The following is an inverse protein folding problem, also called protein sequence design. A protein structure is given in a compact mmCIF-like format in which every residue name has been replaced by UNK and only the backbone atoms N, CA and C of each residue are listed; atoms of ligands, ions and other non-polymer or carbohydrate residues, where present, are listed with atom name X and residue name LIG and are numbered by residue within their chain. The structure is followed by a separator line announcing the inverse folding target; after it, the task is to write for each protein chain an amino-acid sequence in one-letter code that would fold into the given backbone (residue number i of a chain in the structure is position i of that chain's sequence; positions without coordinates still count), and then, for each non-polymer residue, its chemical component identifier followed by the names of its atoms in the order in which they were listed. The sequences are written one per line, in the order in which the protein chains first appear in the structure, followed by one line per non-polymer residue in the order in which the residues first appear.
data_IF_326176224526
#
_entry.id   IF_326176224526
#
_cell.length_a   1.000
_cell.length_b   1.000
_cell.length_c   1.000
_cell.angle_alpha   90.00
_cell.angle_beta   90.00
_cell.angle_gamma   90.00
#
_symmetry.space_group_name_H-M   'P 1'
#
loop_
_entity.id
_entity.type
_entity.pdbx_description
1 polymer ?
#
# COMPACT_ATOMS: atom_id res chain seq x y z
N UNK A 1 -17.78 -21.92 4.58
CA UNK A 1 -16.95 -22.37 3.69
C UNK A 1 -16.20 -21.42 2.74
N UNK A 2 -16.41 -20.29 2.75
CA UNK A 2 -14.98 -19.24 2.21
C UNK A 2 -13.90 -19.43 3.08
N UNK A 3 -14.23 -19.05 4.07
CA UNK A 3 -13.11 -18.90 5.45
C UNK A 3 -11.95 -20.11 5.01
N UNK A 4 -13.23 -21.17 5.09
CA UNK A 4 -11.93 -22.72 5.17
C UNK A 4 -11.10 -23.08 4.13
N UNK A 5 -12.08 -22.66 2.79
CA UNK A 5 -11.23 -22.31 1.58
C UNK A 5 -9.75 -21.01 1.31
N UNK A 6 -10.09 -20.11 1.88
CA UNK A 6 -9.02 -19.70 2.19
C UNK A 6 -8.16 -20.25 3.00
N UNK A 7 -8.42 -20.71 4.02
CA UNK A 7 -7.08 -21.64 5.06
C UNK A 7 -6.43 -22.46 4.43
N UNK A 8 -7.35 -23.39 3.37
CA UNK A 8 -6.65 -24.36 2.63
C UNK A 8 -5.38 -23.96 1.59
N UNK A 9 -6.18 -22.78 1.15
CA UNK A 9 -5.14 -21.96 -0.21
C UNK A 9 -4.53 -21.28 0.40
N UNK A 10 -4.32 -20.61 1.86
CA UNK A 10 -3.02 -20.06 2.18
C UNK A 10 -2.00 -21.52 2.80
N UNK A 11 -2.27 -22.17 3.46
CA UNK A 11 -1.37 -23.58 3.50
C UNK A 11 -0.84 -23.69 2.84
N UNK A 12 -1.57 -23.86 1.05
CA UNK A 12 -1.14 -24.32 -0.16
C UNK A 12 -0.32 -23.64 -0.39
N UNK A 13 -0.13 -22.04 -0.17
CA UNK A 13 0.30 -20.91 -0.43
C UNK A 13 1.93 -21.28 0.32
N UNK A 14 2.00 -21.60 1.83
CA UNK A 14 2.80 -21.54 2.55
C UNK A 14 3.52 -22.23 1.88
N UNK A 15 3.21 -23.90 1.80
CA UNK A 15 3.93 -25.06 1.54
C UNK A 15 4.70 -24.88 0.07
N UNK A 16 4.13 -24.07 -0.56
CA UNK A 16 4.41 -23.43 -1.98
C UNK A 16 6.37 -22.74 -1.47
N UNK A 17 5.94 -21.77 -0.82
CA UNK A 17 6.63 -21.03 -0.62
C UNK A 17 7.88 -21.19 0.64
N UNK A 18 7.72 -22.19 1.51
CA UNK A 18 8.07 -23.24 2.29
C UNK A 18 9.80 -23.86 0.91
N UNK A 19 9.22 -23.83 0.19
CA UNK A 19 10.50 -24.66 -1.08
C UNK A 19 11.78 -23.47 -1.68
N UNK A 20 11.10 -22.48 -1.20
CA UNK A 20 12.09 -21.43 -1.61
C UNK A 20 12.76 -20.39 -0.94
N UNK A 21 12.30 -20.11 0.31
CA UNK A 21 12.16 -19.85 2.12
C UNK A 21 12.11 -20.21 3.02
N UNK A 22 13.62 -20.40 3.62
CA UNK A 22 13.41 -20.73 4.87
C UNK A 22 13.54 -20.44 6.34
N UNK A 23 11.83 -19.73 6.18
CA UNK A 23 11.18 -18.94 6.63
C UNK A 23 9.93 -19.47 7.58
N UNK A 24 10.10 -19.57 8.90
CA UNK A 24 8.91 -19.49 9.44
C UNK A 24 8.11 -18.68 9.83
N UNK A 25 6.76 -18.46 8.72
CA UNK A 25 5.69 -17.30 8.65
C UNK A 25 4.77 -17.89 10.15
N UNK A 26 4.61 -16.87 11.31
CA UNK A 26 3.54 -16.66 12.13
C UNK A 26 2.14 -17.22 11.84
N UNK A 27 1.52 -18.39 12.64
CA UNK A 27 0.40 -18.45 12.10
C UNK A 27 -0.90 -17.58 12.03
N UNK A 28 -1.40 -17.72 10.88
CA UNK A 28 -2.64 -16.66 10.77
C UNK A 28 -3.44 -16.28 11.97
N UNK A 29 -3.60 -14.75 12.53
CA UNK A 29 -4.32 -14.47 13.71
C UNK A 29 -5.51 -14.22 13.19
N UNK A 30 -6.75 -13.77 14.08
CA UNK A 30 -8.26 -13.97 13.96
C UNK A 30 -8.09 -12.72 13.14
N UNK A 31 -7.50 -11.80 12.87
CA UNK A 31 -7.72 -10.79 12.34
C UNK A 31 -8.06 -10.36 10.90
N UNK A 32 -7.53 -11.08 10.08
CA UNK A 32 -7.85 -11.57 8.79
C UNK A 32 -9.35 -12.21 8.86
N UNK A 33 -9.53 -12.62 9.25
CA UNK A 33 -10.91 -13.56 9.17
C UNK A 33 -11.87 -12.88 9.35
N UNK A 34 -11.65 -11.68 10.36
CA UNK A 34 -12.94 -10.79 10.65
C UNK A 34 -12.74 -9.64 9.54
N UNK A 35 -12.16 -9.29 9.41
CA UNK A 35 -11.45 -8.24 7.84
C UNK A 35 -12.45 -8.98 6.60
N UNK A 36 -12.32 -9.97 6.71
CA UNK A 36 -12.99 -11.06 5.07
C UNK A 36 -14.53 -10.92 5.60
N UNK A 37 -15.18 -11.46 6.74
CA UNK A 37 -16.12 -11.32 7.41
C UNK A 37 -17.11 -10.25 7.45
N UNK A 38 -16.26 -9.26 7.82
CA UNK A 38 -16.81 -7.80 7.41
C UNK A 38 -16.80 -7.46 6.21
N UNK A 39 -15.93 -7.20 5.32
CA UNK A 39 -15.59 -7.00 3.64
C UNK A 39 -17.28 -7.73 3.16
N UNK A 40 -17.00 -8.81 3.27
CA UNK A 40 -18.28 -9.79 2.58
C UNK A 40 -19.17 -9.27 3.27
N UNK A 41 -19.88 -8.51 4.20
CA UNK A 41 -20.65 -8.26 5.17
C UNK A 41 -21.56 -7.04 3.75
N UNK A 42 -20.23 -5.81 3.77
CA UNK A 42 -20.37 -4.95 3.10
C UNK A 42 -20.67 -5.13 1.66
N UNK A 43 -19.80 -5.94 1.65
CA UNK A 43 -20.49 -5.99 -0.21
C UNK A 43 -21.97 -6.69 -0.51
N UNK A 44 -22.11 -7.41 0.81
CA UNK A 44 -23.42 -7.86 0.55
C UNK A 44 -24.49 -7.09 0.78
N UNK A 45 -24.12 -6.17 1.96
CA UNK A 45 -25.31 -5.03 2.36
C UNK A 45 -25.59 -4.41 0.88
N UNK A 46 -23.97 -4.14 -0.11
CA UNK A 46 -24.37 -2.78 -0.22
C UNK A 46 -24.89 -2.90 -2.10
N UNK A 47 -24.61 -4.50 -2.39
CA UNK A 47 -24.94 -4.55 -3.34
C UNK A 47 -26.24 -5.62 -3.50
N UNK A 48 -26.80 -6.14 -2.67
CA UNK A 48 -27.96 -7.21 -2.43
C UNK A 48 -28.83 -5.95 -1.75
N UNK A 49 -28.48 -5.13 -0.50
CA UNK A 49 -29.64 -4.79 -0.10
C UNK A 49 -30.38 -4.28 -1.06
N UNK A 50 -30.30 -3.38 -1.44
CA UNK A 50 -31.15 -2.56 -2.59
C UNK A 50 -32.48 -3.48 -3.72
N UNK A 51 -31.62 -4.45 -3.64
CA UNK A 51 -32.38 -5.34 -4.65
C UNK A 51 -33.18 -6.09 -3.97
N UNK A 52 -32.88 -6.23 -2.43
CA UNK A 52 -33.79 -7.13 -1.76
C UNK A 52 -34.86 -6.45 -1.05
N UNK A 53 -34.82 -5.11 -0.88
CA UNK A 53 -35.61 -4.27 -0.49
C UNK A 53 -37.00 -4.03 -1.65
N UNK A 54 -36.22 -3.96 -2.57
CA UNK A 54 -37.59 -3.97 -3.90
C UNK A 54 -37.89 -4.96 -3.53
N UNK A 55 -37.77 -6.29 -3.91
CA UNK A 55 -38.33 -7.45 -3.95
C UNK A 55 -39.45 -7.45 -3.12
N UNK A 56 -39.37 -6.84 -1.65
CA UNK A 56 -39.77 -7.02 -0.40
C UNK A 56 -41.35 -6.38 -0.43
N UNK A 57 -41.60 -5.17 -1.38
CA UNK A 57 -42.45 -4.41 -1.70
C UNK A 57 -43.49 -4.44 -2.85
N UNK A 58 -43.14 -6.02 -3.63
CA UNK A 58 -43.61 -6.09 -4.61
C UNK A 58 -45.15 -7.19 -4.20
N UNK A 59 -46.17 -6.44 -4.37
CA UNK A 59 -47.63 -7.16 -4.12
C UNK A 59 -48.06 -8.03 -5.27
N UNK A 60 -48.35 -9.12 -5.23
CA UNK A 60 -48.32 -9.80 -6.44
C UNK A 60 -49.74 -9.17 -7.53
N UNK A 61 -50.23 -8.05 -7.03
CA UNK A 61 -51.19 -7.11 -8.27
C UNK A 61 -50.48 -6.48 -8.77
N UNK A 62 -48.98 -6.07 -8.45
CA UNK A 62 -48.25 -4.97 -9.25
C UNK A 62 -47.44 -5.56 -10.52
N UNK A 63 -47.85 -7.14 -10.49
CA UNK A 63 -47.22 -7.58 -11.67
C UNK A 63 -47.68 -7.47 -12.93
N UNK A 64 -48.95 -7.56 -13.00
CA UNK A 64 -49.59 -7.21 -13.95
C UNK A 64 -49.92 -5.55 -14.86
N UNK A 65 -49.13 -4.80 -13.71
CA UNK A 65 -49.33 -3.36 -14.51
C UNK A 65 -48.47 -2.45 -15.07
N UNK A 66 -47.30 -3.54 -14.89
CA UNK A 66 -45.88 -2.63 -15.64
C UNK A 66 -45.58 -1.67 -14.86
N UNK A 67 -45.84 -1.06 -13.74
CA UNK A 67 -45.19 0.20 -13.15
C UNK A 67 -44.62 -0.37 -11.86
N UNK A 68 -42.93 0.53 -12.66
CA UNK A 68 -42.09 0.10 -11.64
C UNK A 68 -42.11 1.44 -10.67
N UNK A 69 -42.57 1.57 -9.77
CA UNK A 69 -42.50 2.68 -8.87
C UNK A 69 -41.03 3.27 -8.81
N UNK A 70 -40.45 4.71 -8.39
CA UNK A 70 -39.68 4.82 -7.55
C UNK A 70 -38.74 4.73 -6.09
N UNK A 71 -37.85 4.05 -6.40
CA UNK A 71 -36.66 3.40 -4.89
C UNK A 71 -37.17 4.23 -3.88
N UNK A 72 -37.96 2.62 -3.09
CA UNK A 72 -38.27 3.54 -1.60
C UNK A 72 -37.00 4.37 -0.53
N UNK A 73 -37.90 5.09 0.11
CA UNK A 73 -36.35 6.09 0.80
C UNK A 73 -35.85 5.05 1.72
N UNK A 74 -36.68 3.56 2.13
CA UNK A 74 -35.31 2.92 2.93
C UNK A 74 -34.14 2.05 1.85
N UNK A 75 -34.17 2.21 0.28
CA UNK A 75 -32.77 2.21 -0.15
C UNK A 75 -31.91 2.87 -0.48
N UNK A 76 -32.63 4.17 -0.20
CA UNK A 76 -30.87 5.50 0.11
C UNK A 76 -30.47 4.76 1.40
N UNK A 77 -31.34 4.74 2.31
CA UNK A 77 -30.29 4.00 3.96
C UNK A 77 -29.37 3.17 3.40
N UNK A 78 -29.84 1.93 2.89
CA UNK A 78 -28.75 1.17 2.27
C UNK A 78 -27.71 1.55 2.19
N UNK A 79 -27.87 2.19 1.23
CA UNK A 79 -26.75 2.78 0.33
C UNK A 79 -25.89 4.19 1.58
N UNK A 80 -26.83 4.59 2.09
CA UNK A 80 -25.82 5.30 3.31
C UNK A 80 -24.93 4.18 4.21
N UNK A 81 -25.32 3.16 4.81
CA UNK A 81 -25.29 2.07 5.24
C UNK A 81 -23.57 1.64 4.93
N UNK A 82 -24.51 1.37 3.67
CA UNK A 82 -23.17 0.84 2.64
C UNK A 82 -21.87 1.54 2.28
N UNK A 83 -22.09 2.74 2.59
CA UNK A 83 -20.99 4.02 2.09
C UNK A 83 -20.31 4.10 3.28
N UNK A 84 -20.84 3.62 4.48
CA UNK A 84 -20.46 3.97 6.03
C UNK A 84 -19.67 2.74 6.61
N UNK A 85 -20.16 1.56 6.18
CA UNK A 85 -18.82 0.21 5.89
C UNK A 85 -18.17 0.39 5.04
N UNK A 86 -18.09 0.33 4.04
CA UNK A 86 -16.57 0.95 3.19
C UNK A 86 -16.08 1.65 3.41
N UNK A 87 -16.20 2.78 4.25
CA UNK A 87 -15.23 4.18 4.61
C UNK A 87 -14.74 3.86 6.04
N UNK A 88 -15.48 2.87 6.96
CA UNK A 88 -15.16 2.72 7.75
C UNK A 88 -13.91 1.30 7.54
N UNK A 89 -14.27 0.57 6.53
CA UNK A 89 -13.13 -0.23 5.87
C UNK A 89 -11.57 0.23 5.28
N UNK A 90 -12.57 1.77 4.78
CA UNK A 90 -11.21 2.32 4.42
C UNK A 90 -9.88 3.26 5.52
N UNK A 91 -10.77 3.37 6.69
CA UNK A 91 -10.43 3.92 7.69
C UNK A 91 -9.41 2.76 8.36
N UNK A 92 -10.11 1.57 8.49
CA UNK A 92 -9.63 0.65 8.96
C UNK A 92 -8.22 0.22 8.41
N UNK A 93 -8.14 0.13 7.17
CA UNK A 93 -6.95 -0.17 6.01
C UNK A 93 -6.38 0.79 6.37
N UNK A 94 -6.07 2.43 6.21
CA UNK A 94 -5.39 3.40 6.13
C UNK A 94 -4.85 4.00 7.67
N UNK A 95 -5.11 3.69 8.55
CA UNK A 95 -5.01 4.23 9.68
C UNK A 95 -5.30 5.46 10.07
N UNK A 96 -5.68 6.24 9.09
CA UNK A 96 -5.97 7.38 8.76
C UNK A 96 -7.71 8.37 8.12
N UNK A 97 -7.68 8.85 8.88
CA UNK A 97 -9.12 8.93 8.78
C UNK A 97 -9.76 10.59 8.09
N UNK A 98 -8.23 10.96 7.55
CA UNK A 98 -8.49 12.38 6.12
C UNK A 98 -8.20 11.84 4.87
N UNK A 99 -7.19 10.87 5.19
CA UNK A 99 -7.23 9.81 4.03
C UNK A 99 -8.67 8.70 3.76
N UNK A 100 -9.25 8.22 4.49
CA UNK A 100 -10.42 7.74 4.02
C UNK A 100 -11.59 8.99 3.43
N UNK A 101 -11.92 9.52 4.73
CA UNK A 101 -12.62 10.40 3.97
C UNK A 101 -12.27 11.29 2.70
N UNK A 102 -10.99 11.53 2.18
CA UNK A 102 -10.41 12.02 1.23
C UNK A 102 -10.62 11.34 0.06
N UNK A 103 -10.27 9.77 0.47
CA UNK A 103 -10.56 9.24 -1.12
C UNK A 103 -12.56 8.73 -1.02
N UNK A 104 -13.05 8.59 -0.30
CA UNK A 104 -14.66 8.54 -0.18
C UNK A 104 -15.50 9.71 -0.82
N UNK A 105 -14.94 10.79 -0.82
CA UNK A 105 -15.39 12.00 -0.93
C UNK A 105 -15.06 12.14 -2.77
N UNK A 106 -13.70 12.02 -3.11
CA UNK A 106 -13.36 11.93 -4.12
C UNK A 106 -13.83 10.87 -5.01
N UNK A 107 -14.02 9.69 -4.16
CA UNK A 107 -14.25 8.50 -5.44
C UNK A 107 -16.13 8.93 -5.55
N UNK A 108 -16.65 9.59 -4.47
CA UNK A 108 -18.11 10.06 -5.17
C UNK A 108 -17.77 11.19 -6.26
N UNK A 109 -17.41 12.07 -5.94
CA UNK A 109 -16.83 13.32 -7.01
C UNK A 109 -16.48 12.78 -8.54
N UNK A 110 -15.59 11.94 -8.36
CA UNK A 110 -15.29 11.23 -9.93
C UNK A 110 -16.55 10.47 -10.21
N UNK A 111 -16.83 9.20 -9.15
CA UNK A 111 -18.28 8.74 -9.74
C UNK A 111 -19.09 9.55 -10.52
N UNK A 112 -19.34 10.96 -10.03
CA UNK A 112 -20.32 11.46 -10.62
C UNK A 112 -19.85 12.34 -12.01
N UNK A 113 -18.77 12.87 -12.10
CA UNK A 113 -18.46 13.08 -13.16
C UNK A 113 -17.90 12.15 -14.40
N UNK A 114 -18.02 10.87 -13.97
CA UNK A 114 -17.89 9.74 -14.81
C UNK A 114 -19.55 9.84 -15.45
N UNK A 115 -20.51 9.90 -14.18
CA UNK A 115 -21.73 9.74 -14.46
C UNK A 115 -21.90 10.73 -15.59
N UNK A 116 -21.76 12.02 -15.38
CA UNK A 116 -22.02 13.77 -16.08
C UNK A 116 -22.03 13.02 -17.62
N UNK A 117 -20.28 12.51 -17.76
CA UNK A 117 -18.99 12.87 -18.91
C UNK A 117 -20.25 11.13 -19.68
N UNK A 118 -20.75 10.14 -19.56
CA UNK A 118 -21.18 8.88 -19.57
C UNK A 118 -22.70 9.76 -20.22
N UNK A 119 -23.49 10.53 -19.46
CA UNK A 119 -24.73 11.00 -19.88
C UNK A 119 -24.62 11.82 -20.96
N UNK A 120 -23.42 12.73 -20.81
CA UNK A 120 -23.42 13.47 -21.99
C UNK A 120 -22.80 13.06 -23.12
N UNK A 121 -21.99 11.77 -23.23
CA UNK A 121 -21.56 11.04 -24.49
C UNK A 121 -23.23 10.32 -25.15
N UNK A 122 -23.75 10.09 -24.36
CA UNK A 122 -24.86 8.93 -24.58
C UNK A 122 -25.87 10.18 -25.22
N UNK A 123 -25.99 11.54 -24.99
CA UNK A 123 -26.77 12.48 -25.67
C UNK A 123 -26.30 13.02 -26.71
N UNK A 124 -25.21 12.72 -26.62
CA UNK A 124 -24.60 13.27 -28.09
C UNK A 124 -24.26 12.18 -29.20
N UNK A 125 -24.22 10.98 -28.74
CA UNK A 125 -24.52 9.50 -29.51
C UNK A 125 -26.03 9.95 -29.79
N UNK A 126 -27.60 10.30 -29.61
CA UNK A 126 -28.20 10.25 -29.41
C UNK A 126 -29.03 11.24 -30.63
N UNK A 127 -28.06 12.57 -30.49
CA UNK A 127 -28.75 13.61 -31.19
C UNK A 127 -27.50 13.66 -32.24
N UNK A 128 -26.52 12.79 -32.66
CA UNK A 128 -25.69 12.94 -33.98
C UNK A 128 -26.50 11.32 -34.77
N UNK A 129 -27.72 10.31 -33.92
CA UNK A 129 -28.03 9.70 -34.66
C UNK A 129 -29.45 10.09 -34.97
N UNK A 130 -30.05 11.11 -34.44
CA UNK A 130 -31.26 11.90 -34.66
C UNK A 130 -31.23 12.67 -36.58
N UNK A 131 -29.89 12.82 -36.34
CA UNK A 131 -29.61 13.77 -37.70
C UNK A 131 -29.01 12.94 -39.33
N UNK A 132 -29.50 11.39 -38.97
CA UNK A 132 -28.96 10.57 -39.72
C UNK A 132 -30.51 10.32 -40.54
N UNK A 133 -30.33 10.89 -41.68
CA UNK A 133 -31.67 10.57 -42.65
C UNK A 133 -31.89 9.12 -42.56
N UNK A 134 -33.54 8.66 -42.79
CA UNK A 134 -34.70 7.45 -42.86
C UNK A 134 -33.62 6.47 -43.63
N UNK A 135 -33.22 6.55 -44.62
CA UNK A 135 -32.78 6.36 -45.88
C UNK A 135 -31.37 5.78 -46.49
N UNK A 136 -30.11 6.40 -44.76
CA UNK A 136 -29.51 5.50 -44.38
C UNK A 136 -28.88 4.32 -45.14
N UNK A 137 -28.15 3.51 -45.65
CA UNK A 137 -27.98 1.61 -45.34
C UNK A 137 -27.73 1.14 -44.24
N UNK A 138 -28.03 0.20 -44.09
CA UNK A 138 -28.38 -0.97 -43.45
C UNK A 138 -27.10 -0.64 -42.11
N UNK A 139 -26.34 -0.37 -41.88
CA UNK A 139 -25.40 -0.86 -41.09
C UNK A 139 -25.41 0.67 -40.55
N UNK A 140 -26.18 1.85 -40.60
CA UNK A 140 -26.42 3.06 -40.02
C UNK A 140 -28.05 2.72 -39.52
N UNK A 141 -28.53 1.90 -40.18
CA UNK A 141 -30.08 1.91 -39.51
C UNK A 141 -29.81 0.95 -38.54
N UNK A 142 -28.85 0.06 -38.35
CA UNK A 142 -28.36 -1.19 -37.37
C UNK A 142 -28.10 -0.31 -35.91
N UNK A 143 -27.09 0.74 -36.47
CA UNK A 143 -26.44 1.69 -34.99
C UNK A 143 -27.65 2.51 -34.47
N UNK A 144 -28.41 3.21 -35.52
CA UNK A 144 -29.66 3.89 -35.12
C UNK A 144 -30.42 3.35 -33.90
N UNK A 145 -30.90 1.93 -34.53
CA UNK A 145 -31.62 1.06 -33.49
C UNK A 145 -31.27 0.63 -32.12
N UNK A 146 -29.81 0.17 -32.38
CA UNK A 146 -28.78 -0.07 -31.13
C UNK A 146 -29.15 1.46 -30.40
N UNK A 147 -28.48 2.46 -31.17
CA UNK A 147 -28.42 4.03 -29.89
C UNK A 147 -30.27 3.88 -29.18
N UNK A 148 -31.26 4.09 -29.78
CA UNK A 148 -32.30 4.32 -29.60
C UNK A 148 -32.68 2.92 -28.55
N UNK A 149 -32.19 1.79 -28.71
CA UNK A 149 -32.64 0.71 -27.34
C UNK A 149 -31.42 1.18 -26.09
N UNK A 150 -30.72 1.85 -26.26
CA UNK A 150 -29.49 2.51 -25.12
C UNK A 150 -30.53 3.67 -24.33
N UNK A 151 -30.96 4.87 -25.45
CA UNK A 151 -32.11 5.51 -25.15
C UNK A 151 -33.22 5.21 -24.32
N UNK A 152 -33.91 3.99 -24.80
CA UNK A 152 -35.05 3.45 -23.62
C UNK A 152 -34.39 3.04 -22.51
N UNK A 153 -33.63 2.38 -22.16
CA UNK A 153 -32.65 2.07 -20.74
C UNK A 153 -31.36 2.78 -20.72
N UNK A 154 -31.46 4.26 -20.71
CA UNK A 154 -30.78 5.19 -20.38
C UNK A 154 -30.13 4.86 -18.83
N UNK A 155 -30.86 4.74 -17.98
CA UNK A 155 -30.13 4.62 -16.51
C UNK A 155 -29.63 3.48 -16.44
N UNK A 156 -30.13 2.29 -16.78
CA UNK A 156 -29.19 0.86 -17.15
C UNK A 156 -27.85 0.81 -17.69
N UNK A 157 -28.31 1.62 -18.94
CA UNK A 157 -26.54 1.53 -19.93
C UNK A 157 -25.39 2.28 -19.11
N UNK A 158 -26.24 3.66 -19.09
CA UNK A 158 -25.07 4.02 -18.06
C UNK A 158 -24.40 3.54 -17.01
N UNK A 159 -25.47 2.93 -15.73
CA UNK A 159 -24.65 2.22 -14.77
C UNK A 159 -23.98 1.20 -15.33
N UNK A 160 -23.95 0.53 -16.29
CA UNK A 160 -23.29 -0.65 -16.97
C UNK A 160 -21.87 -0.05 -17.30
N UNK A 161 -22.18 0.78 -18.08
CA UNK A 161 -20.75 1.76 -18.92
C UNK A 161 -20.00 2.33 -17.54
N UNK A 162 -20.57 2.82 -16.45
CA UNK A 162 -19.54 3.11 -14.96
C UNK A 162 -19.18 1.91 -14.71
N UNK A 163 -19.94 0.66 -14.38
CA UNK A 163 -19.52 -0.41 -14.21
C UNK A 163 -18.04 -1.22 -14.46
N UNK A 164 -18.30 -0.89 -16.34
CA UNK A 164 -17.03 -1.09 -16.82
C UNK A 164 -15.94 0.18 -17.08
N UNK A 165 -16.01 0.89 -17.05
CA UNK A 165 -15.16 2.28 -17.04
C UNK A 165 -14.36 2.05 -15.23
N UNK A 166 -14.35 2.00 -14.26
CA UNK A 166 -13.80 1.55 -12.79
C UNK A 166 -13.09 -0.01 -13.08
N UNK A 167 -13.92 -0.94 -13.37
CA UNK A 167 -13.39 -2.20 -13.95
C UNK A 167 -11.57 -1.85 -14.33
N UNK A 168 -12.18 -1.21 -15.54
CA UNK A 168 -10.92 -1.38 -16.68
C UNK A 168 -9.93 -0.06 -16.22
N UNK A 169 -10.42 1.10 -15.69
CA UNK A 169 -9.14 1.80 -14.35
C UNK A 169 -8.45 1.34 -13.03
N UNK A 170 -9.36 0.29 -12.55
CA UNK A 170 -8.95 -0.79 -11.90
C UNK A 170 -7.62 -1.23 -12.52
N UNK A 171 -8.28 -2.00 -13.30
CA UNK A 171 -7.13 -3.07 -14.51
C UNK A 171 -6.02 -2.13 -14.68
N UNK A 172 -6.35 -1.14 -15.38
CA UNK A 172 -4.95 -0.15 -16.00
C UNK A 172 -4.03 0.33 -15.00
N UNK A 173 -4.63 0.71 -13.72
CA UNK A 173 -3.94 1.00 -12.68
C UNK A 173 -2.99 -0.60 -12.04
N UNK A 174 -3.54 -1.15 -11.87
CA UNK A 174 -2.87 -2.63 -11.33
C UNK A 174 -1.46 -2.56 -12.09
N UNK A 175 -1.80 -2.64 -13.71
CA UNK A 175 -0.84 -2.60 -14.81
C UNK A 175 0.34 -1.74 -14.87
N UNK A 176 -0.18 -0.69 -15.05
CA UNK A 176 0.86 0.79 -14.41
C UNK A 176 1.61 1.01 -13.18
N UNK A 177 0.64 0.69 -11.96
CA UNK A 177 1.85 0.44 -11.13
C UNK A 177 2.81 -0.27 -10.54
N UNK A 178 2.20 -1.77 -11.36
CA UNK A 178 3.62 -2.66 -11.67
C UNK A 178 4.58 -2.93 -12.41
N UNK A 179 4.02 -1.32 -13.41
CA UNK A 179 5.28 -1.02 -14.23
C UNK A 179 6.09 -0.20 -13.60
N UNK A 180 5.71 0.78 -12.74
CA UNK A 180 5.99 2.16 -12.67
C UNK A 180 7.27 1.66 -11.51
N UNK A 181 6.77 0.87 -10.06
CA UNK A 181 7.58 0.75 -9.22
C UNK A 181 8.80 -0.52 -9.83
N UNK A 182 8.75 -1.20 -10.78
CA UNK A 182 9.82 -2.00 -11.11
C UNK A 182 11.02 -1.28 -12.25
N UNK A 183 10.42 -0.32 -12.88
CA UNK A 183 11.71 0.64 -13.38
C UNK A 183 12.02 1.76 -12.39
N UNK A 184 10.90 2.39 -11.68
CA UNK A 184 11.04 3.34 -10.56
C UNK A 184 12.46 2.73 -9.61
N UNK A 185 12.46 1.71 -9.07
CA UNK A 185 13.27 0.86 -8.54
C UNK A 185 14.35 0.37 -9.14
N UNK A 186 14.61 -0.05 -10.39
CA UNK A 186 15.59 0.05 -10.91
C UNK A 186 16.58 1.18 -11.78
N UNK A 187 15.91 2.14 -11.64
CA UNK A 187 16.34 3.58 -12.06
C UNK A 187 16.73 4.13 -10.78
N UNK A 188 16.96 3.69 -9.56
CA UNK A 188 17.12 4.00 -8.48
C UNK A 188 19.16 3.35 -8.11
N UNK A 189 18.67 2.44 -8.81
CA UNK A 189 20.44 1.18 -8.78
C UNK A 189 21.46 2.07 -9.81
N UNK A 190 22.27 2.99 -9.37
CA UNK A 190 23.27 3.01 -9.98
C UNK A 190 23.91 1.89 -11.18
N UNK A 191 24.25 1.73 -12.13
CA UNK A 191 24.85 0.50 -13.14
C UNK A 191 25.38 -0.18 -12.21
N UNK A 192 26.38 0.60 -11.65
CA UNK A 192 27.76 -0.20 -10.90
C UNK A 192 26.90 -0.63 -9.57
N UNK A 193 25.84 -0.79 -9.34
CA UNK A 193 25.48 -1.19 -8.02
C UNK A 193 25.62 -2.87 -8.15
N UNK A 194 26.46 -3.47 -6.64
CA UNK A 194 27.12 -4.47 -6.53
C UNK A 194 25.01 -5.88 -6.01
N UNK A 195 25.74 -6.56 -6.80
CA UNK A 195 24.83 -7.45 -6.62
C UNK A 195 24.64 -8.68 -5.67
N UNK A 196 25.54 -9.72 -4.63
CA UNK A 196 25.97 -9.84 -3.58
C UNK A 196 26.42 -9.41 -2.48
N UNK A 197 25.39 -9.48 -1.42
CA UNK A 197 26.40 -9.09 0.13
C UNK A 197 26.47 -9.83 0.79
N UNK A 198 27.36 -10.24 1.57
CA UNK A 198 28.32 -10.95 2.60
C UNK A 198 28.06 -9.79 3.86
N UNK A 199 27.19 -10.97 4.85
CA UNK A 199 26.74 -10.78 6.34
C UNK A 199 27.13 -11.69 7.34
N UNK A 200 27.67 -11.02 8.31
CA UNK A 200 27.87 -12.16 9.40
C UNK A 200 29.11 -12.44 9.12
N UNK A 201 30.07 -12.13 8.46
CA UNK A 201 31.95 -12.84 8.48
C UNK A 201 32.37 -12.58 9.83
N UNK A 202 32.70 -13.47 10.08
CA UNK A 202 33.50 -13.56 11.78
C UNK A 202 35.11 -13.41 11.35
N UNK A 203 35.57 -12.56 12.84
CA UNK A 203 36.47 -11.83 12.64
C UNK A 203 38.20 -12.75 12.88
N UNK A 204 37.70 -13.86 12.73
CA UNK A 204 38.54 -14.62 12.59
C UNK A 204 38.71 -15.41 11.02
N UNK A 205 37.45 -15.08 10.28
CA UNK A 205 37.24 -15.40 8.45
C UNK A 205 37.40 -14.56 8.04
N UNK A 206 37.64 -13.24 8.32
CA UNK A 206 37.33 -12.06 7.74
C UNK A 206 39.02 -11.68 6.39
N UNK A 207 40.56 -12.25 6.88
CA UNK A 207 41.07 -12.03 6.52
C UNK A 207 40.91 -12.90 4.79
N UNK A 208 40.92 -14.24 5.42
CA UNK A 208 40.87 -15.79 4.36
C UNK A 208 39.86 -15.66 3.78
N UNK A 209 38.19 -14.77 3.75
CA UNK A 209 37.17 -14.24 2.92
C UNK A 209 37.56 -13.08 2.48
N UNK A 210 38.49 -12.31 2.60
CA UNK A 210 39.05 -10.98 1.83
C UNK A 210 39.96 -11.96 1.00
N UNK A 211 40.95 -12.80 1.22
CA UNK A 211 41.84 -13.26 0.27
C UNK A 211 41.54 -13.56 -1.23
N UNK A 212 40.57 -14.75 -0.60
CA UNK A 212 39.42 -15.45 -1.58
C UNK A 212 38.49 -14.20 -2.54
N UNK A 213 38.34 -13.39 -1.79
CA UNK A 213 37.31 -12.70 -3.12
C UNK A 213 38.03 -11.59 -3.98
N UNK A 214 39.28 -10.94 -3.37
CA UNK A 214 40.02 -10.33 -4.21
C UNK A 214 40.76 -10.89 -5.52
N UNK A 215 40.84 -11.92 -5.53
CA UNK A 215 40.96 -13.21 -6.33
C UNK A 215 40.13 -13.30 -7.45
N UNK A 216 38.43 -12.89 -7.07
CA UNK A 216 37.09 -13.41 -7.38
C UNK A 216 37.04 -12.75 -8.10
N UNK A 217 37.10 -10.91 -7.83
CA UNK A 217 36.78 -9.99 -8.15
C UNK A 217 36.97 -8.27 -8.72
N UNK A 218 36.83 -8.23 -9.53
CA UNK A 218 37.59 -6.94 -9.78
C UNK A 218 37.41 -5.76 -9.13
N UNK A 219 36.02 -5.62 -8.00
CA UNK A 219 35.87 -4.32 -7.63
C UNK A 219 35.06 -4.84 -6.43
N UNK A 220 35.07 -4.52 -5.06
CA UNK A 220 34.53 -4.60 -4.03
C UNK A 220 34.63 -3.61 -2.90
N UNK A 221 33.10 -3.56 -2.04
CA UNK A 221 33.41 -2.57 -0.90
C UNK A 221 33.99 -2.96 0.29
N UNK A 222 35.18 -1.78 0.47
CA UNK A 222 35.15 -1.70 2.19
C UNK A 222 34.28 -3.29 3.14
N UNK A 223 34.60 -3.67 4.34
CA UNK A 223 33.86 -4.55 4.91
C UNK A 223 33.80 -3.28 6.10
N UNK A 224 32.76 -3.65 6.80
CA UNK A 224 31.86 -2.30 7.49
C UNK A 224 31.96 -4.08 8.77
N UNK A 225 32.32 -3.20 10.09
CA UNK A 225 31.75 -3.92 11.25
C UNK A 225 30.58 -3.92 11.82
N UNK A 226 29.86 -5.02 11.97
CA UNK A 226 28.47 -4.77 13.03
C UNK A 226 28.38 -5.62 13.78
N UNK A 227 27.91 -4.49 14.69
CA UNK A 227 27.60 -4.79 16.38
C UNK A 227 26.15 -4.34 16.61
N UNK A 228 25.27 -5.35 17.20
CA UNK A 228 24.29 -5.07 17.83
C UNK A 228 24.24 -4.24 19.33
N UNK A 229 23.44 -3.39 19.06
CA UNK A 229 23.36 -2.75 20.23
C UNK A 229 21.88 -1.90 20.40
N UNK A 230 21.57 -1.65 21.89
CA UNK A 230 20.42 -0.94 21.73
C UNK A 230 20.63 0.45 23.12
N UNK A 231 19.63 1.41 22.25
CA UNK A 231 19.91 2.52 22.94
C UNK A 231 18.89 3.02 23.96
N UNK A 232 19.98 2.91 25.18
CA UNK A 232 19.88 3.39 26.39
C UNK A 232 19.32 4.78 26.99
N UNK A 233 20.01 5.82 26.34
CA UNK A 233 20.41 7.11 27.04
C UNK A 233 20.56 7.86 26.10
N UNK A 234 20.17 8.89 25.25
CA UNK A 234 20.77 10.17 24.36
C UNK A 234 21.13 11.24 25.80
N UNK A 235 22.34 11.96 25.40
CA UNK A 235 22.66 12.73 27.13
C UNK A 235 21.97 12.16 28.07
N UNK A 236 21.77 11.38 28.82
CA UNK A 236 21.23 10.97 30.22
C UNK A 236 19.93 11.01 30.24
N UNK A 237 19.07 11.13 29.03
CA UNK A 237 18.11 11.53 28.92
C UNK A 237 17.52 10.22 28.52
N UNK A 238 16.46 9.68 28.92
CA UNK A 238 15.66 8.87 28.28
C UNK A 238 15.21 8.55 26.86
N UNK A 239 15.49 8.04 26.15
CA UNK A 239 15.91 8.22 24.71
C UNK A 239 14.27 8.80 23.75
N UNK A 240 13.13 8.55 24.34
CA UNK A 240 12.05 8.92 23.87
C UNK A 240 11.99 10.27 24.48
N UNK A 241 12.24 11.06 25.03
CA UNK A 241 12.03 12.63 25.85
C UNK A 241 13.37 13.28 24.95
N UNK A 242 14.20 13.20 24.47
CA UNK A 242 15.22 13.65 23.86
C UNK A 242 15.39 13.46 22.92
N UNK A 243 14.24 13.21 21.94
CA UNK A 243 13.89 13.76 20.57
C UNK A 243 12.35 14.40 20.61
N UNK A 244 12.18 15.24 19.37
CA UNK A 244 11.57 15.90 19.04
C UNK A 244 10.03 14.87 19.11
N UNK A 245 9.05 15.72 19.07
CA UNK A 245 7.67 14.83 19.29
C UNK A 245 7.31 14.09 18.04
N UNK A 246 7.69 14.30 16.73
CA UNK A 246 7.45 13.87 15.62
C UNK A 246 8.18 12.25 15.33
N UNK A 247 9.55 12.65 16.22
CA UNK A 247 10.82 11.05 16.61
C UNK A 247 10.15 10.44 17.55
N UNK A 248 9.66 10.47 18.48
CA UNK A 248 9.37 9.80 19.23
C UNK A 248 8.73 8.41 18.86
N UNK A 249 8.25 8.00 17.69
CA UNK A 249 7.39 6.86 17.03
C UNK A 249 8.94 6.20 16.49
N UNK A 250 9.93 6.52 16.00
CA UNK A 250 10.63 5.67 15.82
C UNK A 250 10.64 4.52 16.05
N UNK A 251 10.37 3.05 15.53
CA UNK A 251 11.56 2.20 15.97
C UNK A 251 12.71 2.01 16.65
N UNK A 252 13.50 2.46 15.46
CA UNK A 252 14.97 2.65 16.48
C UNK A 252 15.49 2.79 17.78
N UNK A 253 14.45 3.79 18.61
CA UNK A 253 14.77 3.80 19.74
C UNK A 253 13.67 2.73 20.75
N UNK A 254 13.35 2.08 20.38
CA UNK A 254 12.82 0.51 20.89
C UNK A 254 13.65 -1.03 20.51
N UNK A 255 14.09 -0.99 19.74
CA UNK A 255 14.40 -1.97 19.14
C UNK A 255 16.29 -2.37 19.36
N UNK A 256 16.76 -3.48 19.25
CA UNK A 256 18.01 -3.91 18.99
C UNK A 256 18.73 -3.05 17.28
N UNK A 257 19.79 -2.51 17.29
CA UNK A 257 19.79 -1.82 16.06
C UNK A 257 21.41 -2.45 15.75
N UNK A 258 21.50 -2.90 14.65
CA UNK A 258 22.70 -3.15 13.49
C UNK A 258 23.68 -1.63 13.62
N UNK A 259 24.50 -1.27 14.33
CA UNK A 259 25.57 -0.48 14.32
C UNK A 259 26.73 -0.72 14.02
N UNK A 260 27.43 0.13 13.13
CA UNK A 260 28.78 0.34 12.46
C UNK A 260 29.12 1.51 12.83
N UNK A 261 30.69 1.14 12.50
CA UNK A 261 31.69 2.34 13.33
C UNK A 261 32.48 2.84 11.90
N UNK A 262 33.15 3.64 11.87
CA UNK A 262 34.24 4.02 11.02
C UNK A 262 34.72 5.27 11.34
N UNK A 263 36.74 5.34 11.10
CA UNK A 263 37.40 6.34 12.05
C UNK A 263 37.08 7.67 10.92
N UNK A 264 36.79 7.49 9.67
CA UNK A 264 36.46 8.77 9.12
C UNK A 264 34.94 8.53 8.39
N UNK A 265 34.67 10.01 8.09
CA UNK A 265 33.13 10.22 7.30
C UNK A 265 33.18 9.45 6.33
N UNK A 266 32.27 8.67 5.80
CA UNK A 266 32.20 8.34 4.63
C UNK A 266 31.56 9.15 3.24
N UNK A 267 31.79 8.99 2.48
CA UNK A 267 31.94 10.00 1.26
C UNK A 267 30.25 10.55 1.00
N UNK A 268 29.23 9.35 1.02
CA UNK A 268 28.27 9.45 0.79
C UNK A 268 27.35 10.48 2.29
N UNK A 269 28.50 10.31 3.46
CA UNK A 269 27.46 11.50 4.51
C UNK A 269 27.81 13.07 4.76
N UNK A 270 26.70 13.58 4.94
CA UNK A 270 27.05 14.73 5.34
C UNK A 270 27.06 15.49 6.30
N UNK A 271 28.35 15.89 7.40
CA UNK A 271 27.96 16.10 8.89
C UNK A 271 27.10 17.65 8.57
N UNK A 272 26.24 17.62 9.31
CA UNK A 272 25.20 18.97 9.21
C UNK A 272 25.24 19.47 10.65
N UNK A 273 25.58 18.95 11.39
CA UNK A 273 26.10 19.46 12.77
C UNK A 273 26.67 18.36 13.47
N UNK A 274 27.54 19.51 14.91
CA UNK A 274 28.80 18.22 15.61
C UNK A 274 29.92 18.53 14.77
N UNK A 275 31.02 17.54 15.29
CA UNK A 275 32.51 17.57 15.28
C UNK A 275 32.46 15.87 14.75
N UNK A 276 32.99 16.06 13.76
CA UNK A 276 33.19 14.14 13.68
C UNK A 276 34.62 13.52 14.41
N UNK A 277 35.15 12.20 14.86
CA UNK A 277 34.98 11.97 15.68
C UNK A 277 36.91 11.99 15.86
N UNK A 278 37.77 13.40 15.46
CA UNK A 278 39.08 13.02 15.19
C UNK A 278 39.67 12.38 16.06
N UNK A 279 40.72 11.71 15.73
CA UNK A 279 41.90 11.19 16.97
C UNK A 279 42.53 12.59 17.54
N UNK A 280 42.09 12.85 18.60
CA UNK A 280 43.29 13.68 19.62
C UNK A 280 42.85 13.36 21.10
N UNK A 281 43.84 12.34 21.37
CA UNK A 281 43.60 12.11 23.19
C UNK A 281 44.47 13.18 23.59
N UNK A 282 43.91 14.46 23.59
CA UNK A 282 44.06 15.46 24.69
C UNK A 282 42.96 16.18 25.68
N UNK A 283 43.29 15.43 26.78
CA UNK A 283 42.32 15.86 28.12
C UNK A 283 41.53 17.43 27.97
N UNK A 284 40.11 16.45 27.67
CA UNK A 284 39.01 18.03 28.48
C UNK A 284 38.39 17.30 29.17
N UNK A 285 38.51 17.69 30.78
CA UNK A 285 37.71 18.07 31.69
C UNK A 285 36.44 18.18 31.45
N UNK A 286 35.29 16.75 31.56
CA UNK A 286 34.40 17.37 30.75
C UNK A 286 33.45 15.36 30.49
N UNK A 287 33.33 14.96 31.83
CA UNK A 287 32.18 13.40 31.61
C UNK A 287 32.34 12.67 30.82
N UNK A 288 32.92 11.53 31.20
CA UNK A 288 32.54 9.96 30.57
C UNK A 288 33.18 9.08 31.72
N UNK A 289 31.70 8.64 32.82
CA UNK A 289 31.69 7.51 33.42
C UNK A 289 31.12 6.15 32.96
N UNK A 290 31.96 5.84 31.85
CA UNK A 290 31.71 4.19 31.95
C UNK A 290 31.85 3.35 32.89
N UNK A 291 30.94 3.66 33.58
CA UNK A 291 30.30 2.05 34.22
C UNK A 291 30.27 0.68 34.24
N UNK A 292 31.49 0.02 33.23
CA UNK A 292 31.25 -1.21 32.46
C UNK A 292 32.03 -1.81 33.60
N UNK A 293 30.99 -3.05 34.24
CA UNK A 293 31.75 -3.82 34.90
C UNK A 293 32.19 -5.40 33.66
N UNK A 294 33.36 -5.11 33.28
CA UNK A 294 33.79 -5.39 32.35
C UNK A 294 34.98 -4.90 31.67
N UNK A 295 36.07 -4.54 32.17
CA UNK A 295 37.01 -4.02 31.34
C UNK A 295 36.97 -3.94 30.05
N UNK A 296 37.08 -3.11 29.14
CA UNK A 296 37.17 -2.26 27.54
C UNK A 296 37.87 -1.07 27.83
N UNK A 297 38.99 -1.14 26.50
CA UNK A 297 39.70 0.39 26.80
C UNK A 297 38.67 1.40 26.31
N UNK A 298 39.24 2.18 26.93
CA UNK A 298 38.23 3.62 27.10
C UNK A 298 38.47 4.55 25.62
N UNK A 299 38.13 4.76 24.92
CA UNK A 299 37.60 5.60 23.72
C UNK A 299 36.88 6.22 22.98
N UNK A 300 35.62 5.39 22.62
CA UNK A 300 34.42 5.89 21.70
C UNK A 300 33.52 5.69 22.27
N UNK A 301 33.24 7.27 20.89
CA UNK A 301 31.67 7.62 20.87
C UNK A 301 31.08 7.17 19.51
N UNK A 302 29.78 7.31 19.30
CA UNK A 302 28.82 6.83 18.66
C UNK A 302 28.30 8.33 18.05
N UNK A 303 28.27 8.06 16.73
CA UNK A 303 27.78 8.99 15.04
C UNK A 303 26.46 8.17 14.81
N UNK A 304 25.25 9.09 14.74
CA UNK A 304 24.31 9.05 13.79
C UNK A 304 24.07 9.75 12.78
N UNK A 305 23.26 9.11 11.70
CA UNK A 305 22.75 10.07 10.58
C UNK A 305 21.36 9.52 10.62
N UNK A 306 20.49 10.24 10.52
CA UNK A 306 19.10 10.26 10.27
C UNK A 306 19.05 10.23 8.58
N UNK A 307 18.41 9.72 8.13
CA UNK A 307 17.65 10.01 5.89
C UNK A 307 17.06 11.34 6.62
#
# INVERSE_FOLDING_TARGET
MGALLGLVGQAGLLWLLTAFLPMELPPPGPLPLLLGVLTALAVLVGFAGPTLLRLKRVSALKVLRRELDPLPASAWLVVGVASLVFGGLLWLYSGDPQLAFGLLVGGLVMLVLLWGLGWLLLSLLLHLMGRVPATAGGKRQALRLGARQLARRRSASLGQLLAFSVTFAAMAMIALVRGDLLSTWQDQLPEDTPNYFAINIQPGERDAFIDTLDDAVDERTTLYPMVRGRITAINDQVPREAVPADARGDGSLRRELNLTWRETLPVGNRLVAGQWFDRSPTHAEGGCPSRSRTAWPSGWGWGWAMP
#
